data_IF_383358290209
#
_entry.id   IF_383358290209
#
_cell.length_a   1.000
_cell.length_b   1.000
_cell.length_c   1.000
_cell.angle_alpha   90.00
_cell.angle_beta   90.00
_cell.angle_gamma   90.00
#
_symmetry.space_group_name_H-M   'P 1'
#
loop_
_entity.id
_entity.type
_entity.pdbx_description
1 polymer ?
#
# COMPACT_ATOMS: atom_id res chain seq x y z
N UNK A 1 1.48 -1.54 5.45
CA UNK A 1 0.97 -1.24 4.62
C UNK A 1 -0.22 -1.84 4.71
N UNK A 2 -0.82 -1.33 3.76
CA UNK A 2 -2.71 -2.45 3.26
C UNK A 2 -3.39 -2.14 2.06
N UNK A 3 -3.59 -3.24 1.09
CA UNK A 3 -4.20 -3.20 0.28
C UNK A 3 -5.72 -3.78 0.39
N UNK A 4 -6.20 -2.59 0.06
CA UNK A 4 -8.27 -3.31 -0.15
C UNK A 4 -8.80 -2.80 -0.90
N UNK A 5 -10.08 -2.98 -1.04
CA UNK A 5 -10.86 -2.51 -2.32
C UNK A 5 -12.44 -1.97 -1.67
N UNK A 6 -12.23 -1.04 -1.35
CA UNK A 6 -13.32 -0.54 -0.60
C UNK A 6 -14.07 0.14 -1.51
N UNK A 7 -15.30 0.42 -1.77
CA UNK A 7 -15.93 1.18 -2.50
C UNK A 7 -15.87 0.92 -3.67
N UNK A 8 -15.68 0.03 -4.61
CA UNK A 8 -15.69 -0.19 -5.82
C UNK A 8 -14.13 -0.16 -6.32
N UNK A 9 -12.80 0.13 -5.83
CA UNK A 9 -12.06 0.56 -6.18
C UNK A 9 -10.75 0.14 -5.60
N UNK A 10 -9.51 -0.30 -6.26
CA UNK A 10 -8.32 -0.73 -5.29
C UNK A 10 -7.18 0.63 -5.19
N UNK A 11 -7.07 0.70 -3.61
CA UNK A 11 -6.41 1.58 -3.06
C UNK A 11 -4.81 0.89 -2.53
N UNK A 12 -3.94 1.35 -2.05
CA UNK A 12 -3.02 0.91 -1.31
C UNK A 12 -2.53 1.89 -0.53
N UNK A 13 -2.92 1.62 1.11
CA UNK A 13 -2.89 2.72 1.97
C UNK A 13 -1.30 2.32 2.92
N UNK A 14 -0.43 3.70 2.61
CA UNK A 14 1.03 3.61 3.15
C UNK A 14 1.10 4.16 4.93
N UNK A 15 0.87 3.21 5.50
CA UNK A 15 0.93 3.78 7.31
C UNK A 15 2.27 4.80 7.40
N UNK A 16 2.31 5.27 8.57
CA UNK A 16 2.77 6.03 9.01
C UNK A 16 3.09 5.83 10.68
N UNK A 17 4.26 6.32 11.29
CA UNK A 17 4.60 5.63 12.38
C UNK A 17 3.62 6.80 13.91
N UNK A 18 3.23 7.65 13.40
CA UNK A 18 2.04 8.78 14.31
C UNK A 18 1.31 8.29 13.84
N UNK A 19 0.66 7.27 13.17
CA UNK A 19 -0.78 6.49 12.38
C UNK A 19 -1.37 7.32 11.89
N UNK A 20 -0.36 8.62 11.13
CA UNK A 20 -1.23 9.00 9.73
C UNK A 20 -1.42 8.10 8.44
N UNK A 21 -1.76 7.63 7.77
CA UNK A 21 -1.79 7.00 6.62
C UNK A 21 -1.75 7.72 5.41
N UNK A 22 -1.26 7.47 4.51
CA UNK A 22 -0.83 8.00 2.62
C UNK A 22 -2.35 7.22 2.02
N UNK A 23 -3.38 7.71 1.45
CA UNK A 23 -3.80 6.65 0.46
C UNK A 23 -3.50 6.55 -1.06
N UNK A 24 -3.43 5.58 -1.70
CA UNK A 24 -2.78 5.76 -3.00
C UNK A 24 -3.95 4.93 -4.22
N UNK A 25 -4.56 5.98 -4.84
CA UNK A 25 -5.80 5.29 -5.59
C UNK A 25 -4.77 4.42 -6.66
N UNK A 26 -5.40 2.84 -6.66
CA UNK A 26 -4.85 2.49 -8.11
C UNK A 26 -5.70 1.95 -8.72
N UNK A 27 -7.29 2.60 -9.52
CA UNK A 27 -8.10 2.71 -10.06
C UNK A 27 -8.96 1.53 -9.35
N UNK A 28 -10.16 1.52 -10.92
CA UNK A 28 -11.04 0.67 -11.08
C UNK A 28 -10.51 -0.69 -11.09
N UNK A 29 -10.04 -1.65 -10.56
CA UNK A 29 -10.02 -2.72 -11.01
C UNK A 29 -10.61 -4.13 -11.03
N UNK A 30 -11.04 -5.20 -11.97
CA UNK A 30 -11.01 -6.73 -11.54
C UNK A 30 -10.50 -7.11 -10.05
N UNK A 31 -11.35 -8.01 -8.99
CA UNK A 31 -10.84 -7.98 -8.23
C UNK A 31 -9.78 -9.20 -7.83
N UNK A 32 -9.12 -10.13 -9.14
CA UNK A 32 -8.58 -10.84 -9.17
C UNK A 32 -7.38 -10.09 -9.79
N UNK A 33 -7.59 -9.04 -10.71
CA UNK A 33 -6.20 -7.97 -11.43
C UNK A 33 -5.66 -7.16 -9.86
N UNK A 34 -6.64 -6.78 -9.37
CA UNK A 34 -6.28 -6.14 -8.21
C UNK A 34 -5.29 -6.95 -7.24
N UNK A 35 -5.79 -7.86 -6.63
CA UNK A 35 -5.02 -9.15 -5.91
C UNK A 35 -3.49 -9.37 -6.59
N UNK A 36 -3.24 -10.18 -7.97
CA UNK A 36 -2.43 -10.34 -8.49
C UNK A 36 -1.57 -8.95 -8.69
N UNK A 37 -1.62 -8.00 -8.80
CA UNK A 37 -1.17 -6.54 -8.96
C UNK A 37 -0.56 -6.01 -7.52
N UNK A 38 -1.51 -6.05 -6.42
CA UNK A 38 -1.16 -6.38 -4.93
C UNK A 38 0.05 -7.13 -4.25
N UNK A 39 0.32 -8.28 -4.59
CA UNK A 39 0.95 -9.22 -3.94
C UNK A 39 2.14 -9.12 -4.88
N UNK A 40 2.15 -9.12 -6.29
CA UNK A 40 3.43 -8.91 -6.94
C UNK A 40 4.88 -7.33 -6.48
N UNK A 41 3.25 -6.00 -6.47
CA UNK A 41 3.99 -5.00 -5.47
C UNK A 41 4.67 -5.21 -4.33
N UNK A 42 3.95 -5.87 -3.42
CA UNK A 42 4.80 -6.07 -2.01
C UNK A 42 5.77 -6.76 -2.19
N UNK A 43 5.85 -8.00 -3.08
CA UNK A 43 7.23 -8.81 -3.22
C UNK A 43 8.19 -8.37 -3.48
N UNK A 44 7.71 -6.90 -4.33
CA UNK A 44 9.28 -6.52 -5.48
C UNK A 44 9.83 -4.88 -4.38
N UNK A 45 8.04 -4.67 -3.31
CA UNK A 45 8.68 -3.34 -3.00
C UNK A 45 8.93 -3.57 -1.50
N UNK A 46 8.74 -4.54 -1.02
CA UNK A 46 8.78 -4.45 0.71
C UNK A 46 9.59 -3.56 1.34
N UNK A 47 10.93 -4.00 0.84
CA UNK A 47 12.43 -3.17 1.77
C UNK A 47 12.24 -1.83 1.60
N UNK A 48 11.80 -1.60 0.21
CA UNK A 48 11.77 0.24 0.34
C UNK A 48 10.35 0.60 1.22
N UNK A 49 9.40 -0.09 1.15
CA UNK A 49 8.38 0.60 2.08
C UNK A 49 8.82 0.27 3.57
N UNK A 50 9.27 -0.60 4.23
CA UNK A 50 10.27 -0.70 5.68
C UNK A 50 10.69 0.29 5.49
N UNK A 51 11.81 0.38 4.85
CA UNK A 51 12.74 1.46 5.08
C UNK A 51 12.02 3.12 5.13
N UNK A 52 11.10 3.49 4.16
CA UNK A 52 10.51 4.31 4.08
C UNK A 52 9.80 4.61 5.45
N UNK A 53 9.42 3.56 6.18
CA UNK A 53 8.65 3.70 7.65
C UNK A 53 9.80 4.02 8.42
N UNK A 54 10.91 2.97 8.49
CA UNK A 54 12.16 3.54 9.59
C UNK A 54 12.37 4.59 9.99
N UNK A 55 12.83 5.44 7.94
CA UNK A 55 12.96 6.52 7.99
C UNK A 55 12.30 7.65 8.86
N UNK A 56 10.59 7.65 9.07
CA UNK A 56 10.15 8.42 9.57
C UNK A 56 9.90 8.55 11.43
N UNK A 57 10.04 7.25 11.70
CA UNK A 57 10.52 6.74 13.21
C UNK A 57 11.80 7.54 13.85
N UNK A 58 13.26 7.69 12.53
CA UNK A 58 14.14 8.35 13.27
C UNK A 58 14.25 9.87 12.99
N UNK A 59 12.76 10.99 13.13
CA UNK A 59 12.73 11.76 12.69
C UNK A 59 11.86 12.26 13.87
#
# INVERSE_FOLDING_TARGET
>A
MRYDTAHGYAHKDLMHPDGGKEKIFLGEADLNEALILSDKDINENWERYKERYLRRIKR
#
